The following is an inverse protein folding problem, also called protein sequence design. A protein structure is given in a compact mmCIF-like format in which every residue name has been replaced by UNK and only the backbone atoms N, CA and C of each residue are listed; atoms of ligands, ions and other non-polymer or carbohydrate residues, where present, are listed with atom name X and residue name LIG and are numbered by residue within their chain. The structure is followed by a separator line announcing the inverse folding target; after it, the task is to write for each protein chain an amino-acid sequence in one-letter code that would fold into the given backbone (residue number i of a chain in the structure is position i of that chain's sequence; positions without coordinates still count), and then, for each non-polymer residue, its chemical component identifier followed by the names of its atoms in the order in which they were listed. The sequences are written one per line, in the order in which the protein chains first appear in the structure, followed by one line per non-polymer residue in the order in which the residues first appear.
data_IF_718849477484
#
_entry.id   IF_718849477484
#
_cell.length_a   1.000
_cell.length_b   1.000
_cell.length_c   1.000
_cell.angle_alpha   90.00
_cell.angle_beta   90.00
_cell.angle_gamma   90.00
#
_symmetry.space_group_name_H-M   'P 1'
#
loop_
_entity.id
_entity.type
_entity.pdbx_description
1 polymer ?
#
# COMPACT_ATOMS: atom_id res chain seq x y z
N UNK A 1 8.22 -67.70 -13.26
CA UNK A 1 8.99 -66.80 -13.38
C UNK A 1 7.88 -66.08 -13.16
N UNK A 2 8.01 -64.77 -12.07
CA UNK A 2 7.46 -63.97 -12.23
C UNK A 2 8.47 -62.48 -12.16
N UNK A 3 8.04 -61.37 -12.62
CA UNK A 3 7.27 -60.46 -13.12
C UNK A 3 7.88 -59.36 -14.03
N UNK A 4 7.18 -58.53 -14.86
CA UNK A 4 7.10 -57.22 -15.09
C UNK A 4 6.35 -56.15 -15.07
N UNK A 5 5.51 -55.79 -14.46
CA UNK A 5 4.83 -54.79 -14.36
C UNK A 5 5.31 -53.35 -14.92
N UNK A 6 5.13 -52.65 -15.88
CA UNK A 6 4.49 -51.36 -15.58
C UNK A 6 4.91 -50.40 -16.85
N UNK A 7 3.65 -49.63 -16.93
CA UNK A 7 3.52 -48.68 -17.73
C UNK A 7 1.66 -47.81 -17.18
N UNK A 8 2.14 -47.28 -15.67
CA UNK A 8 1.20 -46.03 -15.49
C UNK A 8 1.13 -44.99 -16.25
N UNK A 9 -0.25 -44.59 -16.91
CA UNK A 9 -0.91 -43.30 -17.85
C UNK A 9 -0.48 -42.17 -16.04
N UNK A 10 0.22 -41.25 -16.20
CA UNK A 10 0.74 -40.19 -15.35
C UNK A 10 -0.40 -39.39 -15.77
N UNK A 11 -1.53 -39.27 -14.29
CA UNK A 11 -2.31 -38.19 -14.78
C UNK A 11 -1.99 -36.71 -14.48
N UNK A 12 -1.84 -36.19 -15.23
CA UNK A 12 -2.02 -34.69 -15.65
C UNK A 12 -2.46 -34.32 -13.75
N UNK A 13 -1.83 -33.67 -13.25
CA UNK A 13 -2.18 -33.14 -12.11
C UNK A 13 -3.42 -31.74 -12.39
N UNK A 14 -4.16 -31.97 -12.27
CA UNK A 14 -5.11 -30.67 -12.80
C UNK A 14 -4.98 -29.92 -11.94
N UNK A 15 -3.86 -28.87 -12.39
CA UNK A 15 -3.46 -27.61 -11.40
C UNK A 15 -4.42 -26.80 -10.79
N UNK A 16 -4.35 -26.92 -9.43
CA UNK A 16 -5.33 -25.97 -8.80
C UNK A 16 -5.16 -24.56 -9.16
N UNK A 17 -6.41 -23.93 -10.08
CA UNK A 17 -6.15 -22.51 -10.54
C UNK A 17 -6.86 -21.88 -9.27
N UNK A 18 -5.96 -20.72 -8.08
CA UNK A 18 -5.93 -19.82 -7.41
C UNK A 18 -6.77 -18.82 -8.10
N UNK A 19 -7.72 -18.40 -7.60
CA UNK A 19 -8.78 -17.58 -7.51
C UNK A 19 -10.30 -17.87 -7.77
N UNK A 20 -10.22 -18.76 -8.83
CA UNK A 20 -11.56 -19.36 -8.65
C UNK A 20 -12.70 -19.14 -8.50
N UNK A 21 -12.38 -20.05 -7.31
CA UNK A 21 -13.14 -20.29 -5.75
C UNK A 21 -13.06 -18.88 -4.52
N UNK A 22 -12.52 -18.09 -5.41
CA UNK A 22 -12.12 -16.75 -4.58
C UNK A 22 -13.65 -16.09 -4.38
N UNK A 23 -13.83 -15.27 -2.95
CA UNK A 23 -15.16 -14.42 -2.57
C UNK A 23 -14.66 -13.45 -2.51
N UNK A 24 -15.20 -12.21 -2.93
CA UNK A 24 -15.00 -11.16 -2.13
C UNK A 24 -16.05 -10.20 -1.81
N UNK A 25 -15.84 -9.64 -0.48
CA UNK A 25 -17.00 -8.80 0.28
C UNK A 25 -15.88 -7.22 0.47
N UNK A 26 -16.66 -6.55 0.27
CA UNK A 26 -16.25 -4.99 0.91
C UNK A 26 -17.42 -4.22 1.30
N UNK A 27 -17.42 -3.64 2.97
CA UNK A 27 -17.88 -2.89 3.07
C UNK A 27 -17.25 -1.54 3.55
N UNK A 28 -17.76 -0.35 3.50
CA UNK A 28 -17.09 1.43 3.18
C UNK A 28 -18.57 2.14 3.82
N UNK A 29 -17.84 2.65 5.48
CA UNK A 29 -18.94 3.41 5.49
C UNK A 29 -18.26 4.88 6.21
N UNK A 30 -19.08 6.31 5.59
CA UNK A 30 -18.48 7.47 6.57
C UNK A 30 -18.56 7.51 7.65
N UNK A 31 -19.12 6.69 8.60
CA UNK A 31 -19.18 7.13 9.93
C UNK A 31 -19.86 8.49 10.42
N UNK A 32 -19.05 8.68 11.32
CA UNK A 32 -19.30 10.16 11.92
C UNK A 32 -18.24 11.29 11.40
N UNK A 33 -17.57 11.09 10.18
CA UNK A 33 -17.02 11.61 9.79
C UNK A 33 -17.56 12.73 8.61
N UNK A 34 -17.63 13.94 8.36
CA UNK A 34 -17.63 14.55 7.71
C UNK A 34 -17.49 14.51 6.17
N UNK A 35 -16.93 13.68 5.95
CA UNK A 35 -16.61 13.27 4.52
C UNK A 35 -16.62 12.08 4.13
N UNK A 36 -15.75 11.06 3.43
CA UNK A 36 -15.72 9.90 2.78
C UNK A 36 -14.56 9.82 2.38
N UNK A 37 -13.78 10.03 2.52
CA UNK A 37 -11.90 10.33 2.26
C UNK A 37 -11.36 8.94 1.17
N UNK A 38 -12.09 7.36 2.71
CA UNK A 38 -11.26 5.74 2.30
C UNK A 38 -12.03 5.83 0.84
N UNK A 39 -10.80 4.96 0.11
CA UNK A 39 -11.44 4.52 -1.23
C UNK A 39 -11.18 2.67 -1.43
N UNK A 40 -11.63 2.00 -1.91
CA UNK A 40 -11.22 0.18 -2.30
C UNK A 40 -11.35 -0.15 -3.47
N UNK A 41 -10.16 -0.35 -4.18
CA UNK A 41 -10.29 -0.72 -5.16
C UNK A 41 -10.23 -2.58 -5.36
N UNK A 42 -10.71 -3.40 -5.95
CA UNK A 42 -10.82 -4.76 -6.57
C UNK A 42 -11.09 -4.93 -8.09
N UNK A 43 -10.04 -5.82 -8.50
CA UNK A 43 -9.99 -6.32 -9.78
C UNK A 43 -9.72 -7.47 -10.23
N UNK A 44 -9.92 -8.38 -10.77
CA UNK A 44 -9.57 -9.57 -11.18
C UNK A 44 -9.30 -9.23 -12.60
N UNK A 45 -7.92 -9.89 -12.85
CA UNK A 45 -7.38 -9.34 -14.54
C UNK A 45 -7.38 -10.51 -15.04
N UNK A 46 -7.42 -11.05 -16.01
CA UNK A 46 -7.75 -12.36 -17.04
C UNK A 46 -6.82 -11.77 -18.36
N UNK A 47 -6.11 -13.47 -18.39
CA UNK A 47 -6.02 -13.33 -20.15
C UNK A 47 -6.79 -13.17 -20.81
N UNK A 48 -6.39 -13.56 -22.07
CA UNK A 48 -7.06 -13.48 -23.56
C UNK A 48 -7.93 -14.83 -23.70
N UNK A 49 -7.47 -16.38 -23.00
CA UNK A 49 -8.43 -17.19 -22.87
C UNK A 49 -9.20 -17.49 -21.66
N UNK A 50 -9.08 -16.32 -20.82
CA UNK A 50 -10.19 -16.29 -19.77
C UNK A 50 -9.50 -16.28 -18.58
N UNK A 51 -9.03 -17.35 -18.62
CA UNK A 51 -7.84 -17.69 -17.23
C UNK A 51 -7.31 -16.28 -16.39
N UNK A 52 -7.55 -16.58 -14.80
CA UNK A 52 -7.70 -15.88 -13.97
C UNK A 52 -5.96 -15.36 -14.14
N UNK A 53 -5.34 -14.04 -14.14
CA UNK A 53 -4.18 -13.74 -14.56
C UNK A 53 -3.90 -13.64 -12.57
N UNK A 54 -4.42 -12.40 -12.06
CA UNK A 54 -4.88 -11.71 -10.95
C UNK A 54 -5.70 -11.75 -10.41
N UNK A 55 -5.69 -11.77 -8.79
CA UNK A 55 -6.80 -10.62 -8.25
C UNK A 55 -5.56 -9.74 -7.91
N UNK A 56 -6.30 -8.08 -7.79
CA UNK A 56 -5.79 -6.96 -6.86
C UNK A 56 -6.84 -6.66 -5.72
N UNK A 57 -6.54 -6.01 -4.93
CA UNK A 57 -7.53 -5.40 -3.49
C UNK A 57 -5.92 -4.57 -3.00
N UNK A 58 -6.92 -3.15 -2.95
CA UNK A 58 -6.65 -2.02 -2.34
C UNK A 58 -7.74 -1.15 -1.71
N UNK A 59 -6.58 -0.71 -0.35
CA UNK A 59 -7.75 0.38 0.93
C UNK A 59 -6.98 1.02 0.95
N UNK A 60 -7.05 2.14 0.80
CA UNK A 60 -7.17 3.49 0.82
C UNK A 60 -7.29 4.67 1.59
N UNK A 61 -6.66 4.72 2.91
CA UNK A 61 -7.56 5.54 3.72
C UNK A 61 -6.78 7.34 3.39
N UNK A 62 -7.67 7.95 3.30
CA UNK A 62 -7.39 8.86 2.74
C UNK A 62 -7.39 10.47 4.02
N UNK A 63 -6.44 11.20 3.68
CA UNK A 63 -6.58 12.61 4.51
C UNK A 63 -6.52 13.65 4.24
N UNK A 64 -6.21 15.12 4.25
CA UNK A 64 -6.31 16.55 4.19
C UNK A 64 -7.33 16.56 2.67
N UNK A 65 -7.90 16.11 2.40
CA UNK A 65 -8.85 15.83 0.99
C UNK A 65 -9.03 14.24 0.66
N UNK A 66 -9.85 13.69 -0.09
CA UNK A 66 -10.34 12.71 -0.94
C UNK A 66 -9.21 12.49 -2.35
N UNK A 67 -8.87 13.69 -2.95
CA UNK A 67 -7.94 13.70 -3.98
C UNK A 67 -6.83 12.63 -3.85
N UNK A 68 -6.12 12.38 -3.27
CA UNK A 68 -5.19 11.45 -2.89
C UNK A 68 -5.69 9.83 -3.10
N UNK A 69 -6.39 9.58 -2.21
CA UNK A 69 -7.34 8.27 -2.32
C UNK A 69 -7.37 7.80 -3.73
N UNK A 70 -8.36 9.10 -4.38
CA UNK A 70 -8.83 8.61 -5.39
C UNK A 70 -7.76 8.58 -7.40
N UNK A 71 -6.95 9.56 -6.79
CA UNK A 71 -6.05 9.29 -7.67
C UNK A 71 -5.18 8.42 -7.35
N UNK A 72 -4.64 7.68 -6.34
CA UNK A 72 -4.50 6.34 -5.84
C UNK A 72 -5.33 5.19 -6.38
N UNK A 73 -6.40 5.04 -6.44
CA UNK A 73 -7.19 4.15 -6.79
C UNK A 73 -7.14 4.05 -8.15
N UNK A 74 -7.03 4.95 -9.22
CA UNK A 74 -7.34 4.99 -10.28
C UNK A 74 -6.06 4.69 -11.03
N UNK A 75 -4.85 4.94 -10.68
CA UNK A 75 -4.12 4.95 -11.22
C UNK A 75 -2.80 4.13 -10.87
N UNK A 76 -2.92 3.12 -9.29
CA UNK A 76 -1.69 2.62 -9.09
C UNK A 76 -1.61 1.06 -9.77
N UNK A 77 -3.30 0.52 -9.50
CA UNK A 77 -2.58 -1.11 -10.46
C UNK A 77 -2.13 -0.57 -11.65
N UNK A 78 -2.92 0.21 -12.51
CA UNK A 78 -1.77 0.62 -14.20
C UNK A 78 -0.63 0.47 -14.15
N UNK A 79 0.07 1.43 -12.96
CA UNK A 79 1.58 2.18 -12.98
C UNK A 79 2.37 0.56 -12.96
N UNK A 80 1.86 -0.56 -11.52
CA UNK A 80 2.49 -1.57 -11.50
C UNK A 80 2.31 -2.18 -12.86
N UNK A 81 0.91 -2.51 -13.12
CA UNK A 81 0.74 -3.75 -14.66
C UNK A 81 2.21 -3.15 -15.39
N UNK A 82 2.51 -1.69 -16.00
CA UNK A 82 2.81 -1.45 -17.03
C UNK A 82 4.18 -0.95 -16.52
N UNK A 83 4.97 -1.90 -15.74
CA UNK A 83 6.47 -2.42 -15.29
C UNK A 83 6.26 -3.64 -15.82
N UNK A 84 7.72 -3.47 -16.65
CA UNK A 84 7.99 -4.99 -17.42
C UNK A 84 8.51 -5.86 -16.09
N UNK A 85 8.52 -5.99 -15.36
CA UNK A 85 9.14 -6.53 -14.10
C UNK A 85 7.54 -7.34 -13.67
N UNK A 86 6.50 -6.86 -13.46
CA UNK A 86 5.03 -7.08 -13.17
C UNK A 86 4.79 -8.47 -14.22
N UNK A 87 5.54 -8.52 -14.88
CA UNK A 87 5.13 -9.74 -16.46
C UNK A 87 5.81 -11.13 -15.75
N UNK A 88 7.06 -10.73 -14.84
CA UNK A 88 8.36 -12.01 -14.52
C UNK A 88 7.68 -12.89 -13.85
N UNK A 89 8.19 -14.32 -13.23
CA UNK A 89 7.89 -15.40 -12.29
C UNK A 89 8.78 -15.27 -11.13
N UNK A 90 9.62 -14.14 -11.59
CA UNK A 90 10.55 -14.08 -9.93
C UNK A 90 10.07 -13.36 -9.09
N UNK A 91 9.82 -13.61 -7.56
CA UNK A 91 9.09 -12.75 -6.55
C UNK A 91 9.59 -11.27 -6.44
N UNK A 92 11.51 -11.19 -6.42
CA UNK A 92 11.70 -9.85 -6.24
C UNK A 92 11.73 -9.03 -7.47
N UNK A 93 11.67 -9.41 -8.68
CA UNK A 93 10.96 -8.46 -9.64
C UNK A 93 9.35 -8.02 -9.99
N UNK A 94 8.79 -8.97 -9.27
CA UNK A 94 7.03 -8.46 -8.84
C UNK A 94 7.11 -7.07 -7.79
N UNK A 95 7.90 -7.66 -6.92
CA UNK A 95 7.30 -6.70 -5.94
C UNK A 95 8.79 -5.45 -5.88
N UNK A 96 9.74 -5.39 -7.00
CA UNK A 96 10.02 -4.21 -7.64
C UNK A 96 9.41 -3.44 -8.62
N UNK A 97 8.35 -4.21 -9.07
CA UNK A 97 7.37 -3.73 -9.65
C UNK A 97 6.27 -2.82 -9.20
N UNK A 98 6.00 -3.81 -8.14
CA UNK A 98 5.34 -2.85 -6.98
C UNK A 98 5.43 -1.82 -6.34
N UNK A 99 7.12 -1.74 -6.07
CA UNK A 99 7.47 -0.19 -5.65
C UNK A 99 7.48 0.67 -6.61
N UNK A 100 8.17 0.48 -7.58
CA UNK A 100 8.22 1.28 -8.86
C UNK A 100 6.39 1.70 -8.97
N UNK A 101 5.56 0.79 -8.99
CA UNK A 101 4.20 1.18 -9.15
C UNK A 101 3.89 2.80 -8.14
N UNK A 102 4.44 2.04 -7.09
CA UNK A 102 3.75 3.11 -5.70
C UNK A 102 5.11 4.63 -5.92
N UNK A 103 5.93 4.87 -6.47
CA UNK A 103 6.64 5.90 -6.56
C UNK A 103 6.45 6.26 -7.78
N UNK A 104 5.95 5.75 -8.94
CA UNK A 104 5.21 6.22 -9.98
C UNK A 104 4.31 7.37 -9.45
N UNK A 105 3.55 6.70 -9.10
CA UNK A 105 2.23 7.08 -8.63
C UNK A 105 2.02 8.23 -7.22
N UNK A 106 3.29 8.08 -6.85
CA UNK A 106 3.28 9.12 -6.02
C UNK A 106 4.21 10.75 -6.81
N UNK A 107 4.76 10.25 -7.78
CA UNK A 107 5.26 11.79 -8.63
C UNK A 107 4.23 12.43 -9.07
N UNK A 108 3.19 10.65 -9.73
CA UNK A 108 2.13 11.53 -10.60
C UNK A 108 1.26 12.37 -9.99
N UNK A 109 1.46 12.11 -8.89
CA UNK A 109 0.35 12.99 -7.84
C UNK A 109 0.90 14.23 -7.73
N UNK A 110 2.33 14.49 -7.81
CA UNK A 110 2.97 15.82 -7.82
C UNK A 110 2.81 16.77 -8.67
N UNK A 111 2.44 15.81 -10.26
CA UNK A 111 2.38 16.89 -11.02
C UNK A 111 0.99 17.17 -10.88
N UNK A 112 -0.16 16.93 -10.25
CA UNK A 112 -1.74 17.35 -10.23
C UNK A 112 -2.07 17.76 -8.98
N UNK A 113 -1.36 17.86 -7.97
CA UNK A 113 -1.38 18.66 -6.88
C UNK A 113 -1.82 20.06 -6.74
N UNK A 114 -1.25 20.65 -7.74
CA UNK A 114 -1.35 21.99 -7.84
C UNK A 114 -2.95 22.30 -8.17
N UNK A 115 -3.56 21.37 -9.04
CA UNK A 115 -5.00 21.65 -9.79
C UNK A 115 -6.09 21.27 -8.11
N UNK A 116 -5.39 20.85 -6.81
CA UNK A 116 -6.02 19.94 -6.34
C UNK A 116 -6.90 21.36 -5.19
N UNK A 117 -7.97 21.45 -4.49
CA UNK A 117 -8.27 21.85 -2.97
C UNK A 117 -7.21 22.67 -2.53
N UNK A 118 -7.39 23.74 -2.25
CA UNK A 118 -6.32 24.75 -1.20
C UNK A 118 -7.15 23.96 0.60
N UNK A 119 -5.88 24.09 1.44
CA UNK A 119 -6.80 24.24 2.58
C UNK A 119 -7.39 25.40 2.60
N UNK A 120 -8.05 25.57 4.18
CA UNK A 120 -8.76 26.50 4.43
C UNK A 120 -8.29 27.53 4.89
N UNK A 121 -6.78 27.39 5.21
CA UNK A 121 -5.70 28.58 5.20
C UNK A 121 -5.00 28.73 4.51
N UNK A 122 -5.53 28.83 3.04
CA UNK A 122 -4.98 29.35 1.78
C UNK A 122 -3.46 28.61 1.35
N UNK A 123 -2.96 27.70 1.82
CA UNK A 123 -1.85 26.81 1.70
C UNK A 123 -2.37 25.46 0.30
N UNK A 124 -1.03 25.33 -0.41
CA UNK A 124 -1.68 24.34 -1.40
C UNK A 124 -2.24 22.77 -0.68
N UNK A 125 -2.80 22.23 -1.77
CA UNK A 125 -3.63 20.75 -1.16
C UNK A 125 -2.46 19.80 0.03
N UNK A 126 -2.96 19.44 1.53
CA UNK A 126 -2.09 18.24 2.02
C UNK A 126 -2.77 17.02 1.75
N UNK A 127 -3.66 16.37 0.78
CA UNK A 127 -4.38 15.49 0.56
C UNK A 127 -3.20 14.11 0.66
N UNK A 128 -3.07 13.06 1.02
CA UNK A 128 -2.31 12.04 1.56
C UNK A 128 -3.36 11.05 1.80
N UNK A 129 -2.62 9.39 1.17
CA UNK A 129 -3.61 8.47 1.29
C UNK A 129 -2.76 7.30 2.29
N UNK A 130 -3.08 6.66 2.46
CA UNK A 130 -2.41 5.33 3.41
C UNK A 130 -2.75 4.22 2.02
N UNK A 131 -1.89 3.38 2.01
CA UNK A 131 -1.86 2.72 1.27
C UNK A 131 -1.86 1.02 1.55
N UNK A 132 -3.02 0.08 1.41
CA UNK A 132 -2.37 -1.03 1.65
C UNK A 132 -2.88 -2.09 0.69
N UNK A 133 -2.27 -2.92 -0.55
CA UNK A 133 -2.54 -3.42 -1.60
C UNK A 133 -2.17 -4.98 -1.19
N UNK A 134 -2.66 -5.87 -1.96
CA UNK A 134 -2.37 -7.60 -1.79
C UNK A 134 -2.81 -7.88 -3.23
N UNK A 135 -2.03 -8.73 -3.92
CA UNK A 135 -2.15 -9.15 -5.32
C UNK A 135 -1.92 -10.88 -5.31
N UNK A 136 -3.35 -11.25 -5.41
CA UNK A 136 -3.06 -13.08 -5.27
C UNK A 136 -2.55 -13.00 -7.06
N UNK A 137 -1.92 -13.58 -7.02
CA UNK A 137 -0.84 -14.91 -8.21
C UNK A 137 -0.63 -15.86 -8.11
N UNK A 138 -0.99 -16.32 -8.64
CA UNK A 138 -0.11 -17.97 -8.78
C UNK A 138 0.14 -18.54 -7.26
N UNK A 139 -1.03 -18.70 -6.59
CA UNK A 139 -1.17 -18.91 -5.21
C UNK A 139 -0.07 -18.75 -4.53
N UNK A 140 0.77 -17.02 -4.79
CA UNK A 140 1.50 -16.30 -3.63
C UNK A 140 0.40 -15.26 -3.36
N UNK A 141 0.46 -14.19 -2.41
CA UNK A 141 -0.12 -13.05 -2.22
C UNK A 141 0.95 -11.95 -1.90
N UNK A 142 0.97 -10.92 -2.86
CA UNK A 142 2.48 -10.24 -2.82
C UNK A 142 1.46 -8.72 -2.33
N UNK A 143 2.01 -8.17 -1.28
CA UNK A 143 1.29 -6.99 -0.51
C UNK A 143 2.54 -5.44 -0.93
N UNK A 144 1.73 -4.83 -0.58
CA UNK A 144 2.83 -3.64 -0.51
C UNK A 144 1.85 -2.74 0.14
N UNK A 145 2.51 -1.82 1.32
CA UNK A 145 2.06 -1.06 2.24
C UNK A 145 2.70 0.15 2.75
N UNK A 146 2.52 1.39 2.81
CA UNK A 146 2.51 2.72 3.25
C UNK A 146 1.40 2.84 4.29
N UNK A 147 1.45 3.98 5.37
CA UNK A 147 0.71 4.41 6.46
C UNK A 147 0.37 3.32 7.51
N UNK A 148 -0.57 3.39 7.70
CA UNK A 148 -1.26 2.39 9.36
C UNK A 148 -2.84 2.09 9.18
N UNK A 149 -3.23 1.65 7.82
CA UNK A 149 -4.37 1.10 7.54
C UNK A 149 -3.28 -0.68 7.72
N UNK A 150 -4.06 -1.41 7.87
CA UNK A 150 -3.59 -3.46 7.69
C UNK A 150 -4.49 -4.63 6.57
N UNK A 151 -3.23 -5.11 6.42
CA UNK A 151 -3.50 -6.16 6.28
C UNK A 151 -3.45 -7.60 6.97
N UNK A 152 -4.41 -8.88 7.00
CA UNK A 152 -4.12 -9.58 8.29
C UNK A 152 -4.79 -10.72 7.17
N UNK A 153 -3.54 -11.86 7.19
CA UNK A 153 -4.37 -13.19 6.83
C UNK A 153 -4.22 -14.05 7.81
N UNK A 154 -5.97 -14.82 7.57
CA UNK A 154 -6.37 -15.60 8.58
C UNK A 154 -5.79 -17.35 7.88
N UNK A 155 -4.62 -17.98 8.05
CA UNK A 155 -4.91 -19.28 8.22
C UNK A 155 -5.36 -20.28 9.10
N UNK A 156 -5.89 -21.44 8.49
CA UNK A 156 -6.26 -22.39 9.05
C UNK A 156 -5.28 -23.16 9.61
N UNK A 157 -5.38 -23.49 10.79
CA UNK A 157 -4.05 -24.51 11.20
C UNK A 157 -5.15 -25.92 11.96
N UNK A 158 -4.42 -27.05 11.43
CA UNK A 158 -4.65 -28.47 11.31
C UNK A 158 -3.96 -28.94 12.65
N UNK A 159 -4.63 -29.39 13.44
CA UNK A 159 -4.26 -30.14 14.81
C UNK A 159 -3.95 -31.80 14.71
N UNK A 160 -3.28 -32.67 15.13
CA UNK A 160 -3.64 -33.49 15.37
C UNK A 160 -4.24 -34.55 15.70
N UNK A 161 -5.20 -33.45 16.76
CA UNK A 161 -6.87 -34.60 17.28
C UNK A 161 -7.80 -33.92 16.78
N UNK A 162 -7.34 -33.66 15.50
CA UNK A 162 -8.92 -33.10 13.99
C UNK A 162 -9.70 -31.66 14.79
N UNK A 163 -8.63 -31.03 15.39
CA UNK A 163 -9.34 -29.70 15.93
C UNK A 163 -9.09 -28.78 15.09
N UNK A 164 -9.30 -27.65 14.80
CA UNK A 164 -9.08 -26.56 13.71
C UNK A 164 -8.94 -25.30 14.63
N UNK A 165 -8.52 -24.32 14.19
CA UNK A 165 -7.96 -23.54 14.69
C UNK A 165 -7.99 -21.90 13.47
N UNK A 166 -7.87 -20.87 13.99
CA UNK A 166 -7.91 -20.05 12.74
C UNK A 166 -7.04 -18.93 13.58
N UNK A 167 -5.77 -19.02 12.93
CA UNK A 167 -4.18 -18.11 13.45
C UNK A 167 -4.47 -16.91 12.60
N UNK A 168 -4.29 -15.96 13.27
CA UNK A 168 -4.35 -14.08 12.60
C UNK A 168 -2.88 -14.15 12.06
N UNK A 169 -2.37 -13.65 10.96
CA UNK A 169 -1.23 -13.21 10.81
C UNK A 169 -1.40 -11.86 9.97
N UNK A 170 -0.94 -11.00 11.20
CA UNK A 170 -0.78 -9.64 10.36
C UNK A 170 0.46 -9.15 9.69
N UNK A 171 -0.04 -8.82 8.05
CA UNK A 171 0.79 -9.02 7.41
C UNK A 171 2.06 -8.10 7.21
N UNK A 172 1.45 -6.45 7.84
CA UNK A 172 2.00 -4.99 7.56
C UNK A 172 2.26 -4.47 9.02
N UNK A 173 3.09 -4.05 9.47
CA UNK A 173 3.40 -3.07 10.60
C UNK A 173 2.77 -1.79 10.16
N UNK A 174 2.29 -0.96 11.21
CA UNK A 174 2.01 0.58 10.85
C UNK A 174 2.64 1.70 10.91
N UNK A 175 3.46 2.71 10.00
CA UNK A 175 4.00 3.40 9.63
C UNK A 175 3.95 4.32 11.00
N UNK A 176 4.11 4.17 11.94
CA UNK A 176 4.10 5.54 12.93
C UNK A 176 4.74 6.17 12.82
N UNK A 177 5.10 7.67 13.39
CA UNK A 177 6.21 8.58 13.77
C UNK A 177 6.71 8.65 14.71
N UNK A 178 6.40 7.65 15.73
CA UNK A 178 6.69 7.67 17.20
C UNK A 178 7.88 5.96 16.88
N UNK A 179 7.86 5.50 16.05
CA UNK A 179 8.53 3.77 15.17
C UNK A 179 9.87 5.03 15.33
N UNK A 180 10.94 3.67 16.14
CA UNK A 180 12.11 4.09 16.04
C UNK A 180 12.73 4.35 14.34
N UNK A 181 12.97 3.31 13.79
CA UNK A 181 13.18 3.45 12.29
C UNK A 181 12.68 4.40 11.11
N UNK A 182 11.01 5.03 11.93
CA UNK A 182 10.92 6.01 11.30
C UNK A 182 11.13 7.40 11.54
N UNK A 183 11.62 7.60 12.84
CA UNK A 183 12.14 8.31 13.27
C UNK A 183 13.64 8.71 13.04
N UNK A 184 14.21 7.70 12.95
CA UNK A 184 15.74 7.59 12.11
C UNK A 184 15.41 8.43 10.69
N UNK A 185 14.57 7.43 10.19
CA UNK A 185 14.46 8.38 8.39
C UNK A 185 13.65 9.50 8.50
N UNK A 186 12.98 10.16 9.12
CA UNK A 186 12.48 11.40 9.19
C UNK A 186 13.25 12.38 9.47
N UNK A 187 14.45 11.65 10.55
CA UNK A 187 15.32 12.63 10.46
C UNK A 187 16.66 12.87 9.88
N UNK A 188 16.82 12.04 8.95
CA UNK A 188 17.72 12.02 7.77
C UNK A 188 17.03 12.55 6.44
N UNK A 189 15.80 12.13 6.10
CA UNK A 189 15.08 12.87 5.59
C UNK A 189 15.16 14.61 5.66
N UNK A 190 15.46 15.16 6.89
CA UNK A 190 15.49 16.51 7.27
C UNK A 190 14.31 17.33 7.78
N UNK A 191 13.50 15.92 8.45
CA UNK A 191 12.43 16.87 8.94
C UNK A 191 12.42 16.28 10.78
N UNK A 192 11.35 16.17 11.63
CA UNK A 192 11.11 16.10 12.64
C UNK A 192 9.78 15.72 13.20
N UNK A 193 9.90 15.08 14.48
CA UNK A 193 8.59 14.61 15.17
C UNK A 193 7.93 15.44 15.84
N UNK A 194 7.13 15.66 16.63
CA UNK A 194 6.92 16.31 17.70
C UNK A 194 5.26 15.64 17.98
N UNK A 195 5.37 16.00 19.56
CA UNK A 195 3.49 15.73 20.27
C UNK A 195 2.82 16.98 20.00
N UNK A 196 1.45 16.45 19.74
CA UNK A 196 0.28 16.99 19.65
C UNK A 196 -0.61 16.27 20.33
N UNK A 197 -0.97 16.77 21.62
CA UNK A 197 -1.91 16.44 22.37
C UNK A 197 -1.59 14.73 22.57
N UNK A 198 -0.59 14.14 23.10
CA UNK A 198 -0.05 12.95 23.16
C UNK A 198 0.15 12.27 22.50
N UNK A 199 -0.21 12.79 21.00
CA UNK A 199 0.17 11.88 19.52
C UNK A 199 1.09 12.55 19.02
N UNK A 200 2.73 11.61 18.45
CA UNK A 200 3.23 11.74 17.86
C UNK A 200 3.25 12.21 16.38
N UNK A 201 3.52 13.18 15.62
CA UNK A 201 3.18 13.14 14.30
C UNK A 201 4.46 14.16 13.80
N UNK A 202 4.57 14.11 12.51
CA UNK A 202 5.85 14.73 11.43
C UNK A 202 5.63 15.85 11.26
N UNK A 203 5.98 16.71 11.58
CA UNK A 203 5.94 17.93 11.66
C UNK A 203 6.17 19.16 10.29
N UNK A 204 5.17 19.54 9.88
CA UNK A 204 5.03 20.38 8.89
C UNK A 204 5.90 21.84 9.32
N UNK A 205 7.06 21.86 8.80
CA UNK A 205 7.69 23.03 8.34
C UNK A 205 7.16 23.99 7.27
N UNK A 206 6.96 25.31 7.34
CA UNK A 206 5.50 26.07 6.48
C UNK A 206 5.95 27.53 6.50
N UNK A 207 6.59 28.68 5.01
CA UNK A 207 5.98 29.48 5.55
C UNK A 207 4.66 30.20 6.41
N UNK A 208 5.23 31.30 7.27
CA UNK A 208 4.22 31.75 7.81
C UNK A 208 3.25 32.44 6.85
N UNK A 209 2.01 31.94 7.72
CA UNK A 209 0.20 32.61 6.89
C UNK A 209 0.65 33.61 6.26
N UNK A 210 1.16 34.73 6.37
CA UNK A 210 0.95 36.17 5.76
C UNK A 210 2.32 36.23 4.87
N UNK A 211 3.30 35.42 4.02
CA UNK A 211 3.98 35.00 3.25
C UNK A 211 3.28 35.35 2.30
N UNK A 212 3.85 36.03 1.43
CA UNK A 212 3.77 36.42 -0.06
C UNK A 212 4.99 36.29 -0.85
N UNK A 213 4.68 35.48 -2.32
CA UNK A 213 5.78 35.16 -3.05
C UNK A 213 6.60 33.88 -2.96
N UNK A 214 7.59 33.80 -4.06
CA UNK A 214 8.44 32.59 -3.75
C UNK A 214 9.58 32.29 -2.50
N UNK A 215 8.92 31.03 -2.21
CA UNK A 215 10.00 30.61 -0.47
C UNK A 215 11.51 30.83 -0.59
N UNK A 216 12.09 30.72 0.10
CA UNK A 216 13.76 30.90 -0.09
C UNK A 216 14.45 30.64 0.98
N UNK A 217 15.15 30.43 1.20
CA UNK A 217 16.16 29.96 2.60
C UNK A 217 16.12 30.97 3.50
N UNK A 218 15.72 32.07 3.18
CA UNK A 218 15.59 33.21 4.02
C UNK A 218 14.20 33.58 4.70
N UNK A 219 13.05 32.35 4.33
CA UNK A 219 11.59 33.15 4.67
C UNK A 219 11.66 32.38 5.80
N UNK A 220 10.78 33.58 6.85
CA UNK A 220 10.36 32.79 7.80
C UNK A 220 9.53 31.70 7.74
N UNK A 221 9.74 30.58 8.39
CA UNK A 221 8.71 29.38 8.86
C UNK A 221 8.18 28.78 9.87
N UNK A 222 7.42 28.83 10.25
CA UNK A 222 6.71 27.88 11.68
C UNK A 222 6.91 26.01 11.31
N UNK A 223 6.88 25.93 12.30
CA UNK A 223 6.84 24.23 12.74
C UNK A 223 5.59 23.75 13.29
N UNK A 224 4.86 22.90 12.55
CA UNK A 224 3.74 22.90 12.86
C UNK A 224 3.13 21.11 13.48
N UNK A 225 3.12 20.62 14.28
CA UNK A 225 2.80 18.82 14.40
C UNK A 225 1.47 18.78 13.47
N UNK A 226 2.30 17.84 12.54
CA UNK A 226 0.93 17.82 11.43
C UNK A 226 0.48 16.62 11.18
N UNK A 227 0.70 15.45 10.74
CA UNK A 227 0.92 14.36 10.07
C UNK A 227 1.02 12.92 10.92
N UNK A 228 -0.16 12.03 11.72
CA UNK A 228 0.00 11.48 12.34
C UNK A 228 0.24 10.14 11.95
N UNK A 229 0.99 9.67 10.48
CA UNK A 229 1.43 8.50 9.65
C UNK A 229 2.53 9.35 9.68
N UNK A 230 3.99 7.96 8.92
CA UNK A 230 5.23 8.89 8.58
C UNK A 230 5.74 8.12 7.18
N UNK A 231 4.17 7.19 6.00
CA UNK A 231 4.44 7.44 5.02
C UNK A 231 3.24 7.14 4.58
N UNK A 232 2.95 7.87 3.66
CA UNK A 232 1.88 7.62 2.36
C UNK A 232 2.17 8.12 1.27
N UNK A 233 1.51 7.85 0.08
CA UNK A 233 1.44 8.62 -1.14
C UNK A 233 0.18 9.61 -0.77
N UNK A 234 0.88 10.98 -1.60
CA UNK A 234 0.71 12.08 -1.52
C UNK A 234 1.34 13.24 -0.84
N UNK A 235 0.56 14.03 0.40
CA UNK A 235 1.66 14.94 1.26
C UNK A 235 2.98 15.44 0.84
N UNK A 236 2.77 15.34 -0.55
CA UNK A 236 4.18 16.50 -1.29
C UNK A 236 4.06 17.74 -0.49
N UNK A 237 3.51 18.46 0.01
CA UNK A 237 4.26 19.34 1.22
C UNK A 237 5.58 18.56 1.98
N UNK A 238 5.58 17.68 2.39
CA UNK A 238 6.62 17.05 2.86
C UNK A 238 8.25 17.08 2.63
N UNK A 239 7.97 17.30 1.02
CA UNK A 239 9.54 17.13 0.50
C UNK A 239 10.48 18.21 1.37
N UNK A 240 11.28 17.90 1.53
CA UNK A 240 12.93 18.65 1.76
C UNK A 240 13.62 19.05 0.53
N UNK A 241 13.82 20.26 0.20
CA UNK A 241 14.67 20.88 -1.06
C UNK A 241 15.88 20.42 -0.52
N UNK A 242 16.54 20.69 0.55
CA UNK A 242 18.02 20.14 1.15
C UNK A 242 18.27 18.82 1.05
N UNK A 243 17.51 17.86 1.25
CA UNK A 243 17.83 16.29 0.55
C UNK A 243 17.25 15.59 -0.08
N UNK A 244 16.90 16.35 -0.76
CA UNK A 244 15.71 15.91 -1.98
C UNK A 244 14.63 14.47 -1.59
N UNK A 245 14.58 14.62 -0.48
CA UNK A 245 13.44 13.47 0.13
C UNK A 245 12.59 13.71 0.66
N UNK A 246 11.14 12.74 0.72
CA UNK A 246 10.08 13.17 1.34
C UNK A 246 9.73 12.74 2.70
N UNK A 247 9.84 13.78 3.26
CA UNK A 247 9.78 13.47 5.06
C UNK A 247 8.56 12.48 5.23
N UNK A 248 7.44 12.35 4.54
CA UNK A 248 6.35 11.06 4.78
C UNK A 248 6.72 10.60 3.13
N UNK A 249 7.54 9.24 3.91
CA UNK A 249 7.93 8.37 2.39
C UNK A 249 6.88 7.64 1.89
N UNK A 250 7.14 7.80 0.27
CA UNK A 250 6.02 6.89 -0.20
C UNK A 250 6.52 5.88 -0.80
N UNK A 251 7.92 5.12 -0.20
CA UNK A 251 8.42 3.65 0.05
C UNK A 251 7.94 3.02 0.95
N UNK A 252 7.01 1.83 0.13
CA UNK A 252 6.17 0.52 0.59
C UNK A 252 7.23 -0.33 1.53
N UNK A 253 6.88 -1.03 2.31
CA UNK A 253 7.03 -2.12 3.30
C UNK A 253 6.63 -2.88 2.11
N UNK A 254 7.23 -4.40 1.24
CA UNK A 254 7.24 -5.13 0.12
C UNK A 254 6.77 -6.83 1.00
N UNK A 255 5.87 -7.83 0.95
CA UNK A 255 6.04 -8.97 1.27
C UNK A 255 5.42 -10.16 -0.02
N UNK A 256 5.85 -11.47 -0.22
CA UNK A 256 4.97 -12.51 -0.56
C UNK A 256 5.39 -13.55 0.43
N UNK A 257 3.53 -13.59 0.08
CA UNK A 257 3.43 -15.14 1.29
C UNK A 257 2.66 -16.04 0.24
N UNK A 258 2.87 -17.42 0.57
CA UNK A 258 2.58 -18.40 -0.60
C UNK A 258 0.87 -19.01 0.50
N UNK A 259 0.09 -18.66 -0.52
CA UNK A 259 -1.39 -19.10 -0.19
C UNK A 259 -1.23 -20.94 -0.82
N UNK A 260 -0.74 -21.83 0.02
CA UNK A 260 -0.72 -23.32 0.17
C UNK A 260 -2.64 -23.44 0.38
N UNK A 261 -3.18 -24.24 -0.53
CA UNK A 261 -4.16 -24.95 0.24
C UNK A 261 -3.85 -26.82 0.13
N UNK A 262 -3.54 -26.49 1.52
CA UNK A 262 -3.19 -28.48 1.48
C UNK A 262 -4.75 -28.88 0.32
N UNK A 263 -4.59 -29.48 -0.19
CA UNK A 263 -5.38 -30.33 -1.49
C UNK A 263 -5.40 -31.37 -0.11
N UNK A 264 -7.43 -31.40 0.20
CA UNK A 264 -7.86 -32.52 1.41
C UNK A 264 -8.07 -33.88 0.19
N UNK A 265 -7.11 -34.79 -0.09
CA UNK A 265 -7.06 -35.56 -0.86
C UNK A 265 -8.27 -36.22 0.14
N UNK A 266 -9.69 -36.35 -0.24
CA UNK A 266 -11.10 -36.68 -0.38
C UNK A 266 -10.82 -38.26 -0.60
#
# INVERSE_FOLDING_TARGET
MSPHLNGEKSSAHVGVRYGENLRVSVAANQGGRKYMEDRVHIETVRDQDGSIRFTFFGIFDGHGGYEASEYVRRNLLHNIMRNELFDSNEDDDILEAIRLGFLTTHHGIWKVVSEWPRTASGYPSTAGTTVSIAILRNGKLYTGHVGDSAIILLKRSYHNDNTEDLVAHRLTVDHKPESEDEQARIRIAGGSVALKSGVARVVWTRPLKHHTGPVRRSTPTESIPFLAVARSLGDVWSYCEDTKEFVVSPEPDLSVHEITGKMLNL
#
